data_IF_766374709958
#
_entry.id   IF_766374709958
#
_cell.length_a   1.000
_cell.length_b   1.000
_cell.length_c   1.000
_cell.angle_alpha   90.00
_cell.angle_beta   90.00
_cell.angle_gamma   90.00
#
_symmetry.space_group_name_H-M   'P 1'
#
loop_
_entity.id
_entity.type
_entity.pdbx_description
1 polymer ?
#
# COMPACT_ATOMS: atom_id res chain seq x y z
N UNK A 1 -8.45 -10.86 11.31
CA UNK A 1 -9.27 -11.08 9.79
C UNK A 1 -7.85 -11.03 9.29
N UNK A 2 -7.53 -12.32 8.51
CA UNK A 2 -6.10 -12.54 7.39
C UNK A 2 -6.97 -12.19 5.82
N UNK A 3 -6.25 -11.71 5.57
CA UNK A 3 -6.45 -10.73 3.70
C UNK A 3 -5.55 -11.79 3.10
N UNK A 4 -6.26 -12.61 2.56
CA UNK A 4 -5.85 -13.47 1.35
C UNK A 4 -6.12 -13.23 0.35
N UNK A 5 -5.62 -13.25 -1.34
CA UNK A 5 -6.17 -12.82 -2.37
C UNK A 5 -7.40 -13.00 -2.55
N UNK A 6 -7.82 -14.34 -2.03
CA UNK A 6 -9.23 -14.65 -2.79
C UNK A 6 -10.55 -13.77 -2.09
N UNK A 7 -9.88 -13.88 -0.47
CA UNK A 7 -10.54 -12.52 0.10
C UNK A 7 -11.05 -11.29 -0.70
N UNK A 8 -9.36 -11.14 -1.01
CA UNK A 8 -9.55 -9.56 -2.08
C UNK A 8 -10.56 -9.84 -3.26
N UNK A 9 -10.12 -10.36 -4.11
CA UNK A 9 -11.06 -10.55 -5.21
C UNK A 9 -12.52 -10.55 -5.07
N UNK A 10 -12.89 -11.12 -4.27
CA UNK A 10 -14.45 -10.98 -3.71
C UNK A 10 -15.07 -10.04 -2.65
N UNK A 11 -14.07 -9.22 -2.79
CA UNK A 11 -14.17 -7.91 -1.37
C UNK A 11 -14.70 -7.00 -2.17
N UNK A 12 -16.07 -6.13 -1.95
CA UNK A 12 -16.71 -4.76 -2.61
C UNK A 12 -15.61 -3.98 -2.19
N UNK A 13 -14.79 -3.31 -2.90
CA UNK A 13 -14.34 -2.20 -2.45
C UNK A 13 -14.59 -0.60 -2.53
N UNK A 14 -16.02 -1.35 -2.60
CA UNK A 14 -16.79 0.22 -2.25
C UNK A 14 -17.24 0.11 -0.68
N UNK A 15 -16.95 -0.96 -0.04
CA UNK A 15 -16.83 -1.34 1.47
C UNK A 15 -15.40 -0.87 2.17
N UNK A 16 -15.57 -0.33 3.40
CA UNK A 16 -14.00 -0.19 4.50
C UNK A 16 -13.75 -1.21 4.40
N UNK A 17 -12.34 -1.62 4.46
CA UNK A 17 -11.57 -2.51 5.18
C UNK A 17 -11.99 -3.19 6.45
N UNK A 18 -12.34 -3.98 7.43
CA UNK A 18 -12.22 -4.36 8.79
C UNK A 18 -11.26 -3.73 9.50
N UNK A 19 -11.55 -2.90 10.59
CA UNK A 19 -10.26 -2.49 11.53
C UNK A 19 -9.41 -3.77 11.78
N UNK A 20 -9.88 -4.98 11.96
CA UNK A 20 -9.29 -5.70 12.23
C UNK A 20 -8.26 -6.83 11.24
N UNK A 21 -8.19 -6.14 10.03
CA UNK A 21 -7.41 -6.15 8.95
C UNK A 21 -5.84 -6.20 9.57
N UNK A 22 -5.87 -5.43 10.97
CA UNK A 22 -3.88 -5.77 11.32
C UNK A 22 -4.22 -6.22 12.67
N UNK A 23 -2.79 -6.73 12.91
CA UNK A 23 -2.76 -7.12 14.16
C UNK A 23 -2.91 -6.01 15.24
N UNK A 24 -3.15 -6.22 16.57
CA UNK A 24 -3.50 -5.64 17.86
C UNK A 24 -1.59 -4.70 17.71
N UNK A 25 -0.77 -5.80 17.66
CA UNK A 25 1.00 -5.09 17.64
C UNK A 25 0.70 -3.67 16.24
N UNK A 26 0.63 -4.63 15.25
CA UNK A 26 0.84 -3.53 14.19
C UNK A 26 -0.17 -1.77 14.42
N UNK A 27 -1.22 -2.30 14.75
CA UNK A 27 -2.16 -1.01 15.02
C UNK A 27 -2.16 -0.32 16.07
N UNK A 28 -1.06 -1.15 17.11
CA UNK A 28 -0.64 0.35 18.17
C UNK A 28 0.92 0.82 17.59
N UNK A 29 1.53 0.39 16.39
CA UNK A 29 2.54 0.26 15.93
C UNK A 29 2.32 1.74 15.13
N UNK A 30 1.21 1.46 14.49
CA UNK A 30 1.13 2.27 13.65
C UNK A 30 0.09 3.64 14.19
N UNK A 31 -0.32 3.72 15.27
CA UNK A 31 -0.90 4.67 16.13
C UNK A 31 -0.04 5.58 16.45
N UNK A 32 1.51 5.00 17.13
CA UNK A 32 2.84 5.98 18.13
C UNK A 32 2.71 6.32 16.52
N UNK A 33 3.34 5.57 15.63
CA UNK A 33 3.85 6.46 14.28
C UNK A 33 3.16 7.69 14.06
N UNK A 34 1.52 7.84 14.17
CA UNK A 34 1.47 8.89 13.45
C UNK A 34 1.11 9.74 14.51
N UNK A 35 1.02 9.78 16.14
CA UNK A 35 1.27 10.44 17.12
C UNK A 35 2.50 11.22 17.25
N UNK A 36 4.12 10.19 16.38
CA UNK A 36 5.51 11.01 16.57
C UNK A 36 5.26 12.13 15.56
N UNK A 37 4.22 11.77 14.25
CA UNK A 37 4.51 12.67 13.32
C UNK A 37 3.64 14.18 13.57
N UNK A 38 2.39 13.64 14.67
CA UNK A 38 2.10 15.09 15.42
C UNK A 38 3.05 15.82 16.31
N UNK A 39 3.65 15.03 16.80
CA UNK A 39 4.38 15.72 17.85
C UNK A 39 5.13 16.35 17.26
N UNK A 40 6.15 16.12 15.80
CA UNK A 40 7.64 16.71 15.32
C UNK A 40 6.51 17.89 14.74
N UNK A 41 5.25 18.26 14.15
CA UNK A 41 4.53 19.02 13.15
C UNK A 41 4.75 18.60 12.06
N UNK A 42 5.27 17.11 11.58
CA UNK A 42 5.31 16.38 9.97
C UNK A 42 3.74 15.89 9.68
N UNK A 43 3.46 16.54 8.36
CA UNK A 43 2.11 15.69 8.10
C UNK A 43 2.43 14.69 7.66
N UNK A 44 1.84 13.55 7.66
CA UNK A 44 1.94 12.27 6.69
C UNK A 44 2.20 12.46 4.91
N UNK A 45 1.25 13.06 4.44
CA UNK A 45 1.67 13.35 3.16
C UNK A 45 3.31 13.58 2.83
N UNK A 46 3.53 14.83 3.76
CA UNK A 46 5.00 15.62 3.53
C UNK A 46 5.70 14.54 4.07
N UNK A 47 5.18 13.66 5.14
CA UNK A 47 6.81 12.35 5.71
C UNK A 47 6.59 11.60 4.55
N UNK A 48 5.40 10.68 3.63
CA UNK A 48 5.53 10.24 2.62
C UNK A 48 6.19 11.17 1.36
N UNK A 49 5.85 11.94 1.04
CA UNK A 49 6.57 12.72 -0.34
C UNK A 49 8.32 12.37 -0.40
N UNK A 50 8.39 13.07 0.86
CA UNK A 50 9.71 13.17 1.29
C UNK A 50 10.44 11.94 1.23
N UNK A 51 9.63 10.99 1.61
CA UNK A 51 10.54 9.29 2.41
C UNK A 51 10.37 8.41 0.80
N UNK A 52 9.75 8.68 0.20
CA UNK A 52 8.66 7.51 -0.69
C UNK A 52 9.39 8.37 -2.22
N UNK A 53 8.75 9.34 -2.78
CA UNK A 53 8.56 9.92 -3.35
C UNK A 53 9.88 10.75 -3.98
N UNK A 54 10.13 12.15 -3.60
CA UNK A 54 11.14 13.19 -3.91
C UNK A 54 11.17 13.05 -4.97
N UNK A 55 11.95 13.36 -6.18
CA UNK A 55 11.95 13.54 -7.53
C UNK A 55 11.83 12.08 -8.12
N UNK A 56 11.08 11.12 -7.48
CA UNK A 56 11.37 10.05 -8.91
C UNK A 56 9.73 9.81 -8.59
N UNK A 57 9.11 9.12 -9.93
CA UNK A 57 8.19 9.37 -10.60
C UNK A 57 6.76 8.45 -9.97
N UNK A 58 7.69 7.26 -8.82
CA UNK A 58 7.09 6.23 -8.24
C UNK A 58 8.06 5.70 -7.35
N UNK A 59 7.15 4.96 -6.29
CA UNK A 59 8.52 3.86 -5.72
C UNK A 59 7.10 2.72 -4.79
N UNK A 60 8.20 1.99 -4.95
CA UNK A 60 7.18 0.95 -4.26
C UNK A 60 7.79 -0.09 -3.38
N UNK A 61 7.23 0.01 -2.49
CA UNK A 61 8.16 -0.17 -0.70
C UNK A 61 7.70 -1.21 -0.19
N UNK A 62 7.96 -2.35 0.68
CA UNK A 62 7.30 -2.52 1.66
C UNK A 62 6.57 -2.05 2.83
N UNK A 63 4.83 -2.66 2.97
CA UNK A 63 4.43 -1.49 3.53
C UNK A 63 5.15 -1.82 5.32
N UNK A 64 5.22 -0.61 5.84
CA UNK A 64 5.73 -0.66 7.30
C UNK A 64 4.71 -0.98 8.36
N UNK A 65 3.52 -1.11 8.37
CA UNK A 65 2.03 -1.13 8.91
C UNK A 65 1.12 -2.71 8.07
N UNK A 66 1.62 -3.47 7.72
CA UNK A 66 1.04 -4.36 7.08
C UNK A 66 -0.23 -5.08 7.36
N UNK A 67 -1.09 -5.62 6.41
CA UNK A 67 -2.17 -6.37 7.10
C UNK A 67 -1.54 -7.59 7.67
N UNK A 68 -2.73 -8.27 8.05
CA UNK A 68 -2.31 -9.33 8.49
C UNK A 68 -2.93 -10.45 7.55
N UNK A 69 -1.98 -11.15 6.66
CA UNK A 69 -1.95 -12.07 5.63
C UNK A 69 -1.15 -12.87 5.86
N UNK A 70 -1.59 -14.38 4.99
CA UNK A 70 -0.59 -15.60 4.72
C UNK A 70 0.94 -15.31 4.87
N UNK A 71 1.90 -15.91 5.44
CA UNK A 71 3.12 -16.20 4.95
C UNK A 71 3.78 -16.32 3.57
N UNK A 72 3.08 -16.89 2.68
CA UNK A 72 3.78 -16.83 1.46
C UNK A 72 3.30 -15.09 0.68
N UNK A 73 2.66 -15.00 1.18
CA UNK A 73 2.27 -12.96 0.83
C UNK A 73 3.19 -12.07 1.63
N UNK A 74 3.26 -11.03 0.43
CA UNK A 74 3.77 -9.49 1.32
C UNK A 74 2.98 -8.84 0.83
N UNK A 75 2.73 -7.44 1.64
CA UNK A 75 2.36 -6.48 1.85
C UNK A 75 3.26 -4.95 1.40
N UNK A 76 3.20 -4.34 0.10
CA UNK A 76 3.59 -3.44 -0.25
C UNK A 76 2.56 -2.31 -0.75
N UNK A 77 3.26 -0.98 -0.85
CA UNK A 77 2.50 0.09 -1.57
C UNK A 77 3.47 0.95 -2.35
N UNK A 78 2.79 0.70 -3.52
CA UNK A 78 2.89 1.54 -4.73
C UNK A 78 2.44 3.28 -4.47
N UNK A 79 3.64 3.83 -4.20
CA UNK A 79 3.44 5.41 -3.88
C UNK A 79 3.50 5.81 -5.57
N UNK A 80 2.61 7.32 -5.96
CA UNK A 80 3.18 7.77 -7.28
C UNK A 80 2.77 8.93 -7.06
N UNK A 81 3.96 9.75 -7.93
CA UNK A 81 4.12 11.01 -7.52
C UNK A 81 2.62 11.89 -8.27
N UNK A 82 1.95 12.79 -7.55
CA UNK A 82 1.33 13.26 -8.31
C UNK A 82 0.92 13.96 -9.63
N UNK A 83 2.04 14.57 -9.90
CA UNK A 83 2.19 14.96 -11.34
C UNK A 83 2.76 13.87 -12.68
N UNK A 84 2.90 12.71 -12.19
CA UNK A 84 3.11 11.56 -12.65
C UNK A 84 1.85 10.91 -13.09
N UNK A 85 1.24 10.71 -11.95
CA UNK A 85 0.05 10.21 -11.90
C UNK A 85 -1.29 10.36 -13.06
N UNK A 86 -1.11 11.66 -12.98
CA UNK A 86 -2.05 12.10 -14.29
C UNK A 86 -1.72 11.46 -15.35
N UNK A 87 -0.47 10.79 -16.19
CA UNK A 87 -0.24 10.39 -16.92
C UNK A 87 0.12 9.21 -16.97
N UNK A 88 0.61 8.49 -15.79
CA UNK A 88 0.24 6.88 -16.15
C UNK A 88 -0.78 6.67 -16.53
N UNK A 89 -0.48 5.15 -17.00
CA UNK A 89 -1.69 4.61 -17.82
C UNK A 89 -2.11 3.17 -16.71
N UNK A 90 -2.87 2.61 -16.79
CA UNK A 90 -3.28 1.19 -16.32
C UNK A 90 -2.13 0.21 -17.08
N UNK A 91 -1.79 0.15 -17.97
CA UNK A 91 -0.63 -0.86 -19.06
C UNK A 91 0.50 -0.73 -17.75
N UNK A 92 0.73 0.70 -17.89
CA UNK A 92 2.26 1.15 -17.30
C UNK A 92 2.21 0.85 -15.89
N UNK A 93 1.30 1.15 -14.99
CA UNK A 93 1.13 0.78 -13.80
C UNK A 93 1.24 -0.97 -13.24
N UNK A 94 0.57 -1.98 -14.52
CA UNK A 94 0.88 -3.12 -14.42
C UNK A 94 2.21 -3.51 -14.87
N UNK A 95 2.76 -2.64 -15.50
CA UNK A 95 4.23 -3.37 -15.84
C UNK A 95 4.78 -2.83 -14.99
N UNK A 96 4.69 -1.64 -13.97
CA UNK A 96 5.81 -0.95 -12.60
C UNK A 96 5.23 -2.53 -11.36
N UNK A 97 4.10 -3.27 -11.54
CA UNK A 97 3.58 -3.94 -10.73
C UNK A 97 4.75 -5.25 -10.90
N UNK A 98 4.61 -5.72 -12.36
CA UNK A 98 4.77 -6.93 -12.55
C UNK A 98 6.19 -7.11 -12.45
N UNK A 99 7.25 -5.78 -12.80
CA UNK A 99 8.58 -6.19 -12.83
C UNK A 99 8.69 -6.03 -11.67
N UNK A 100 8.31 -5.45 -10.33
CA UNK A 100 8.64 -5.83 -8.94
C UNK A 100 8.52 -6.84 -8.55
N UNK A 101 7.45 -7.42 -8.78
CA UNK A 101 6.72 -8.85 -8.52
C UNK A 101 8.11 -10.13 -8.88
N UNK A 102 8.31 -10.02 -10.23
CA UNK A 102 9.64 -10.54 -10.97
C UNK A 102 10.73 -10.44 -10.04
N UNK A 103 11.33 -9.07 -9.73
CA UNK A 103 12.19 -8.74 -8.97
C UNK A 103 12.48 -9.66 -7.56
N UNK A 104 11.55 -9.73 -6.81
CA UNK A 104 10.79 -10.46 -5.67
C UNK A 104 10.48 -11.85 -5.38
N UNK A 105 10.97 -12.93 -6.63
CA UNK A 105 10.56 -14.23 -7.00
C UNK A 105 9.06 -14.29 -6.60
N UNK A 106 7.96 -13.60 -6.71
CA UNK A 106 6.50 -14.09 -6.64
C UNK A 106 5.87 -14.12 -8.49
N UNK A 107 5.30 -14.91 -7.74
CA UNK A 107 4.09 -15.45 -9.45
C UNK A 107 2.99 -14.97 -9.45
N UNK A 108 2.23 -14.40 -8.69
CA UNK A 108 1.14 -13.61 -8.36
C UNK A 108 0.97 -12.33 -7.44
N UNK A 109 -0.13 -11.42 -7.82
CA UNK A 109 0.25 -10.48 -7.31
C UNK A 109 -1.53 -9.78 -7.22
N UNK A 110 -1.87 -9.11 -6.43
CA UNK A 110 -3.19 -8.59 -6.12
C UNK A 110 -3.06 -7.41 -5.59
N UNK A 111 -3.72 -6.02 -6.32
CA UNK A 111 -3.21 -4.59 -6.36
C UNK A 111 -5.06 -3.65 -6.33
N UNK A 112 -5.11 -3.08 -5.11
CA UNK A 112 -6.39 -1.50 -5.20
C UNK A 112 -5.58 -0.59 -4.34
N UNK A 113 -6.41 0.61 -4.69
CA UNK A 113 -6.57 1.46 -3.87
C UNK A 113 -7.73 1.88 -2.76
N UNK A 114 -7.04 2.23 -1.46
CA UNK A 114 -8.54 2.01 -0.57
C UNK A 114 -9.32 3.35 -1.31
N UNK A 115 -10.76 3.46 -0.35
CA UNK A 115 -11.23 4.34 -0.84
C UNK A 115 -10.83 6.21 0.03
N UNK A 116 -11.43 7.19 -0.82
CA UNK A 116 -10.55 8.30 -0.56
C UNK A 116 -10.71 8.73 1.46
N UNK A 117 -12.11 8.09 1.71
CA UNK A 117 -12.36 8.54 3.23
C UNK A 117 -11.67 7.62 4.57
N UNK A 118 -11.11 5.74 3.64
CA UNK A 118 -10.34 5.62 4.35
C UNK A 118 -8.63 5.76 4.19
N UNK A 119 -8.20 6.56 3.70
CA UNK A 119 -6.72 6.97 3.10
C UNK A 119 -6.60 7.59 4.11
N UNK A 120 -5.25 7.25 5.13
CA UNK A 120 -4.67 8.61 6.20
C UNK A 120 -3.89 9.79 5.19
N UNK A 121 -3.01 9.06 3.83
CA UNK A 121 -2.17 10.15 3.00
C UNK A 121 -3.59 10.34 1.88
N UNK A 122 -3.71 11.41 1.53
CA UNK A 122 -4.67 11.81 0.91
C UNK A 122 -4.11 12.48 -0.72
N UNK A 123 -3.38 13.23 -0.57
CA UNK A 123 -2.55 14.14 -1.43
C UNK A 123 -1.08 13.22 -2.60
N UNK A 124 -1.52 12.11 -1.77
CA UNK A 124 -0.29 10.87 -2.43
C UNK A 124 -0.51 9.72 -3.26
N UNK A 125 -0.96 9.75 -4.30
CA UNK A 125 -2.01 8.81 -5.25
C UNK A 125 -1.20 7.25 -4.69
N UNK A 126 -1.80 6.57 -4.58
CA UNK A 126 -1.23 4.91 -3.65
C UNK A 126 -2.21 3.75 -4.20
N UNK A 127 -1.75 2.87 -4.38
CA UNK A 127 -2.18 1.17 -4.39
C UNK A 127 -1.84 0.34 -3.08
N UNK A 128 -2.18 -0.44 -2.14
CA UNK A 128 -1.96 -1.64 -2.09
C UNK A 128 -1.46 -2.41 -2.84
N UNK A 129 -0.43 -3.35 -2.76
CA UNK A 129 0.03 -4.25 -3.76
C UNK A 129 0.40 -5.61 -2.86
N UNK A 130 -0.49 -6.46 -2.93
CA UNK A 130 -0.05 -8.00 -2.65
C UNK A 130 0.43 -8.80 -3.60
N UNK A 131 1.63 -9.41 -3.01
CA UNK A 131 2.59 -10.09 -3.97
C UNK A 131 2.25 -11.66 -2.92
N UNK A 132 1.96 -12.63 -4.28
CA UNK A 132 2.01 -14.02 -3.47
C UNK A 132 2.89 -15.07 -4.22
N UNK A 133 3.14 -16.05 -3.32
CA UNK A 133 4.11 -17.08 -4.04
C UNK A 133 2.91 -18.38 -3.96
N UNK A 134 2.90 -18.75 -4.98
CA UNK A 134 1.93 -19.92 -5.47
C UNK A 134 3.05 -21.34 -5.29
N UNK A 135 2.98 -22.28 -4.58
CA UNK A 135 3.81 -23.66 -5.07
C UNK A 135 3.11 -24.07 -5.80
#
# INVERSE_FOLDING_TARGET
>A
MLITIEFLEKWNFEKLLPINVRSIKIQNQYKIFKQNLIKNNISIDKYISNKYIQSKKYSINKNNFPYSIPNNMEHYVLWINPLYFKKITNKELSKIINLKMKELNYNEYFCFENQKGCRSVLETPHYQVFYRKCE
#
